data_IF_523002152013
#
_entry.id   IF_523002152013
#
_cell.length_a   1.000
_cell.length_b   1.000
_cell.length_c   1.000
_cell.angle_alpha   90.00
_cell.angle_beta   90.00
_cell.angle_gamma   90.00
#
_symmetry.space_group_name_H-M   'P 1'
#
loop_
_entity.id
_entity.type
_entity.pdbx_description
1 polymer ?
#
# COMPACT_ATOMS: atom_id res chain seq x y z
N UNK A 1 -15.01 4.75 1.89
CA UNK A 1 -14.48 3.69 2.46
C UNK A 1 -13.57 4.02 3.36
N UNK A 2 -13.95 2.83 4.31
CA UNK A 2 -12.26 2.69 5.25
C UNK A 2 -11.39 1.87 4.89
N UNK A 3 -10.00 1.93 4.24
CA UNK A 3 -8.86 1.23 3.74
C UNK A 3 -7.71 1.30 4.92
N UNK A 4 -7.52 -0.53 4.74
CA UNK A 4 -6.65 -0.57 5.62
C UNK A 4 -5.27 -0.48 5.00
N UNK A 5 -4.10 0.12 5.19
CA UNK A 5 -2.77 -0.45 4.16
C UNK A 5 -1.65 -0.71 5.19
N UNK A 6 -1.18 -2.27 4.38
CA UNK A 6 -0.24 -2.55 5.51
C UNK A 6 1.16 -2.16 5.03
N UNK A 7 1.87 -1.97 5.89
CA UNK A 7 2.98 -1.37 6.23
C UNK A 7 3.32 0.03 5.66
N UNK A 8 4.10 0.01 5.38
CA UNK A 8 4.96 1.59 4.78
C UNK A 8 5.90 1.73 3.59
N UNK A 9 5.38 0.96 2.57
CA UNK A 9 6.04 0.72 1.13
C UNK A 9 5.73 1.51 0.55
N UNK A 10 6.36 1.24 -0.93
CA UNK A 10 6.65 2.39 -1.90
C UNK A 10 5.03 2.10 -2.59
N UNK A 11 4.65 1.28 -2.97
CA UNK A 11 3.11 0.85 -3.79
C UNK A 11 2.26 1.54 -2.62
N UNK A 12 1.86 0.69 -1.08
CA UNK A 12 1.21 1.08 -0.61
C UNK A 12 0.97 2.48 -0.21
N UNK A 13 1.97 3.31 0.07
CA UNK A 13 2.16 5.17 0.38
C UNK A 13 1.95 5.40 -0.99
N UNK A 14 2.14 4.98 -2.29
CA UNK A 14 1.89 5.51 -3.56
C UNK A 14 -0.26 5.44 -3.35
N UNK A 15 -0.48 4.50 -3.28
CA UNK A 15 -2.11 3.70 -3.52
C UNK A 15 -3.04 4.59 -2.21
N UNK A 16 -2.14 4.73 -0.85
CA UNK A 16 -2.65 5.60 -0.16
C UNK A 16 -2.91 7.13 -0.10
N UNK A 17 -2.15 7.92 -0.73
CA UNK A 17 -2.11 9.09 -1.29
C UNK A 17 -3.50 9.09 -2.01
N UNK A 18 -3.29 8.56 -3.14
CA UNK A 18 -4.40 8.49 -4.10
C UNK A 18 -5.66 8.09 -3.70
N UNK A 19 -6.16 6.94 -2.72
CA UNK A 19 -7.07 6.67 -1.79
C UNK A 19 -7.73 7.49 -1.19
N UNK A 20 -6.64 8.44 -0.19
CA UNK A 20 -7.03 9.70 0.45
C UNK A 20 -7.87 10.83 -0.34
N UNK A 21 -6.94 11.23 -1.75
CA UNK A 21 -7.05 12.38 -2.59
C UNK A 21 -8.32 12.03 -2.96
N UNK A 22 -9.22 10.74 -3.31
CA UNK A 22 -10.50 10.30 -3.80
C UNK A 22 -11.41 10.70 -2.46
N UNK A 23 -10.78 11.29 -1.25
CA UNK A 23 -11.83 11.09 -0.41
C UNK A 23 -11.96 9.63 0.73
N UNK A 24 -11.48 8.95 0.81
CA UNK A 24 -11.42 7.68 1.47
C UNK A 24 -10.76 8.09 2.67
N UNK A 25 -10.96 7.56 3.71
CA UNK A 25 -10.37 6.97 4.88
C UNK A 25 -9.27 5.93 5.14
N UNK A 26 -8.04 6.59 5.07
CA UNK A 26 -6.95 5.22 5.15
C UNK A 26 -6.21 5.77 6.42
N UNK A 27 -5.75 4.36 6.54
CA UNK A 27 -5.08 4.53 8.01
C UNK A 27 -3.78 3.11 7.59
N UNK A 28 -3.11 2.88 8.94
CA UNK A 28 -1.69 2.19 8.46
C UNK A 28 -1.57 0.95 9.57
N UNK A 29 -1.44 -0.37 9.14
CA UNK A 29 -0.92 -1.13 10.36
C UNK A 29 0.93 -0.98 9.87
N UNK A 30 1.32 -0.43 10.74
CA UNK A 30 2.90 -0.52 10.27
C UNK A 30 3.47 -1.47 11.81
N UNK A 31 3.92 -2.86 11.57
CA UNK A 31 4.31 -3.92 12.46
C UNK A 31 5.56 -3.24 13.19
N UNK A 32 5.25 -3.64 14.89
CA UNK A 32 5.85 -3.44 15.88
C UNK A 32 7.41 -3.50 15.58
N UNK A 33 8.44 -2.97 16.23
CA UNK A 33 10.08 -2.32 15.79
C UNK A 33 10.14 -2.26 14.24
N UNK A 34 9.56 -2.09 13.05
CA UNK A 34 9.28 -1.34 12.31
C UNK A 34 10.24 0.32 11.83
N UNK A 35 11.68 0.49 11.66
CA UNK A 35 12.25 1.59 11.27
C UNK A 35 11.13 2.55 11.07
N UNK A 36 10.15 2.35 10.78
CA UNK A 36 9.20 3.23 10.02
C UNK A 36 7.75 3.68 10.74
N UNK A 37 8.33 2.70 12.36
CA UNK A 37 6.76 2.94 12.79
C UNK A 37 6.67 4.57 13.49
N UNK A 38 7.54 5.42 13.76
CA UNK A 38 7.73 6.60 14.05
C UNK A 38 6.94 7.54 13.22
N UNK A 39 6.82 7.20 11.61
CA UNK A 39 6.99 7.90 10.72
C UNK A 39 5.52 8.27 10.74
N UNK A 40 5.12 10.05 10.57
CA UNK A 40 3.81 10.30 10.40
C UNK A 40 3.42 11.31 9.49
N UNK A 41 4.50 11.34 8.55
CA UNK A 41 4.25 12.69 7.25
C UNK A 41 5.32 12.03 6.20
N UNK A 42 4.89 12.00 4.81
CA UNK A 42 5.28 11.59 3.78
C UNK A 42 5.58 12.17 2.92
N UNK A 43 6.69 13.03 2.68
CA UNK A 43 6.77 14.20 1.12
C UNK A 43 6.85 13.41 -0.01
N UNK A 44 5.17 12.94 -1.01
CA UNK A 44 5.27 12.22 -1.95
C UNK A 44 5.50 12.86 -3.48
N UNK A 45 6.40 12.45 -4.53
CA UNK A 45 6.82 13.08 -5.04
C UNK A 45 6.34 12.35 -6.70
N UNK A 46 5.02 12.04 -7.14
CA UNK A 46 4.56 11.63 -7.99
C UNK A 46 5.21 11.47 -9.47
N UNK A 47 5.29 10.80 -10.38
CA UNK A 47 5.07 11.72 -11.89
C UNK A 47 4.09 10.45 -12.90
N UNK A 48 2.98 11.64 -13.14
CA UNK A 48 2.01 11.16 -13.40
C UNK A 48 1.52 10.92 -15.02
N UNK A 49 1.51 9.90 -14.89
CA UNK A 49 1.62 9.57 -16.91
C UNK A 49 0.35 9.78 -17.23
N UNK A 50 -0.87 9.57 -16.40
CA UNK A 50 -2.41 9.90 -17.15
C UNK A 50 -2.37 11.19 -18.00
N UNK A 51 -2.49 12.15 -18.29
CA UNK A 51 -2.70 13.53 -19.13
C UNK A 51 -1.23 13.72 -20.00
N UNK A 52 -0.01 12.96 -19.87
CA UNK A 52 1.34 13.24 -20.75
C UNK A 52 1.74 11.70 -20.70
N UNK A 53 2.42 11.21 -21.43
CA UNK A 53 3.35 10.47 -21.87
C UNK A 53 4.53 10.58 -21.36
N UNK A 54 5.28 11.75 -20.94
CA UNK A 54 6.36 12.44 -20.72
C UNK A 54 6.19 12.42 -18.31
N UNK A 55 4.67 12.52 -18.76
CA UNK A 55 4.81 12.55 -17.00
C UNK A 55 4.52 13.98 -16.46
N UNK A 56 3.65 13.90 -15.64
CA UNK A 56 3.71 15.25 -15.19
C UNK A 56 3.81 15.23 -13.75
N UNK A 57 4.96 15.95 -13.15
CA UNK A 57 5.43 16.00 -11.75
C UNK A 57 4.61 16.58 -10.89
N UNK A 58 4.22 15.94 -9.56
CA UNK A 58 3.21 16.31 -8.49
C UNK A 58 3.90 15.76 -7.31
N UNK A 59 3.75 17.07 -6.18
CA UNK A 59 4.18 17.26 -5.08
C UNK A 59 3.42 17.48 -4.09
N UNK A 60 2.99 15.95 -3.10
CA UNK A 60 2.45 16.78 -2.19
C UNK A 60 2.70 15.89 -0.59
N UNK A 61 1.99 16.58 0.56
CA UNK A 61 2.22 15.71 1.71
C UNK A 61 1.32 14.70 1.89
N UNK A 62 1.44 13.43 2.59
CA UNK A 62 0.55 12.31 3.03
C UNK A 62 0.90 12.12 4.58
N UNK A 63 0.14 12.31 4.66
CA UNK A 63 0.08 12.42 6.75
C UNK A 63 -0.35 10.92 6.98
N UNK A 64 0.20 9.80 7.37
CA UNK A 64 0.08 8.55 7.94
C UNK A 64 -0.49 8.40 9.19
N UNK A 65 -1.65 7.81 9.53
CA UNK A 65 -2.74 7.56 10.25
C UNK A 65 -2.52 6.13 10.43
N UNK A 66 -2.24 6.17 11.94
CA UNK A 66 -2.16 4.31 12.39
C UNK A 66 -3.61 3.58 12.18
N UNK A 67 -3.71 3.05 11.91
CA UNK A 67 -4.77 2.30 12.43
C UNK A 67 -5.74 2.25 13.72
N UNK A 68 -6.95 2.78 13.57
CA UNK A 68 -7.59 2.95 14.86
C UNK A 68 -8.80 2.47 15.41
N UNK A 69 -8.99 1.28 14.24
CA UNK A 69 -10.03 -0.01 13.90
C UNK A 69 -9.77 -1.33 13.84
N UNK A 70 -10.44 -2.53 13.87
CA UNK A 70 -9.73 -3.79 13.59
C UNK A 70 -11.05 -4.06 12.14
N UNK A 71 -12.23 -2.91 11.82
CA UNK A 71 -12.89 -3.72 10.93
C UNK A 71 -12.61 -2.65 9.66
N UNK A 72 -12.64 -2.82 8.47
CA UNK A 72 -12.15 -2.23 7.17
C UNK A 72 -12.90 -2.75 5.56
N UNK A 73 -13.63 -1.49 5.06
CA UNK A 73 -14.13 -2.56 3.73
C UNK A 73 -13.06 -2.92 2.97
N UNK A 74 -11.85 -2.46 2.67
CA UNK A 74 -10.59 -2.64 1.89
C UNK A 74 -9.19 -3.29 3.23
N UNK A 75 -8.18 -4.06 2.47
CA UNK A 75 -7.39 -3.97 3.59
C UNK A 75 -6.13 -4.41 2.37
N UNK A 76 -5.62 -3.04 1.81
CA UNK A 76 -4.65 -2.92 0.87
C UNK A 76 -2.91 -3.84 1.05
N UNK A 77 -2.61 -4.76 0.76
CA UNK A 77 -1.22 -5.61 0.87
C UNK A 77 -0.66 -5.28 -0.42
N UNK A 78 0.48 -4.70 -0.35
CA UNK A 78 1.54 -4.52 -1.36
C UNK A 78 2.56 -5.03 -0.84
N UNK A 79 3.64 -6.39 -0.63
CA UNK A 79 4.77 -6.52 -0.23
C UNK A 79 5.78 -7.61 -0.96
N UNK A 80 6.53 -7.73 -0.73
CA UNK A 80 7.46 -8.88 -1.53
C UNK A 80 7.11 -10.01 -1.51
N UNK A 81 7.31 -10.61 -2.63
CA UNK A 81 7.26 -12.31 -2.85
C UNK A 81 7.47 -12.78 -1.57
N UNK A 82 7.09 -13.72 -1.26
CA UNK A 82 7.11 -14.72 -0.40
C UNK A 82 6.48 -13.99 1.10
N UNK A 83 6.01 -13.18 1.47
CA UNK A 83 5.66 -12.35 2.40
C UNK A 83 4.21 -12.52 3.40
N UNK A 84 3.36 -13.22 2.26
CA UNK A 84 1.92 -13.00 2.58
C UNK A 84 1.73 -14.16 3.43
N UNK A 85 2.22 -15.04 3.83
CA UNK A 85 1.82 -16.38 4.76
C UNK A 85 2.05 -15.24 5.88
N UNK A 86 2.98 -14.39 5.88
CA UNK A 86 3.29 -13.43 7.05
C UNK A 86 1.88 -12.33 7.38
N UNK A 87 1.75 -11.80 6.29
CA UNK A 87 0.66 -10.75 6.49
C UNK A 87 -0.76 -11.41 6.64
N UNK A 88 -1.23 -12.75 6.26
CA UNK A 88 -2.10 -13.41 6.42
C UNK A 88 -1.99 -13.70 8.63
N UNK A 89 -0.53 -14.11 8.45
CA UNK A 89 -0.99 -14.33 10.16
C UNK A 89 -0.90 -12.92 10.32
N UNK A 90 -0.47 -12.10 10.32
CA UNK A 90 -0.87 -10.73 11.16
C UNK A 90 -1.91 -10.45 11.26
N UNK A 91 -2.83 -10.25 10.19
CA UNK A 91 -4.36 -10.02 10.02
C UNK A 91 -5.25 -11.08 10.88
N UNK A 92 -4.86 -12.09 10.94
CA UNK A 92 -5.53 -13.01 11.82
C UNK A 92 -5.24 -12.14 13.20
N UNK A 93 -4.07 -12.07 13.45
CA UNK A 93 -3.25 -12.11 14.67
C UNK A 93 -3.88 -10.82 15.62
N UNK A 94 -3.94 -9.64 14.61
CA UNK A 94 -4.17 -8.77 14.69
C UNK A 94 -5.69 -8.62 14.71
N UNK A 95 -6.19 -9.59 14.29
CA UNK A 95 -7.84 -9.53 14.69
C UNK A 95 -8.98 -8.79 13.07
N UNK A 96 -7.87 -8.41 12.37
CA UNK A 96 -8.46 -7.39 11.37
C UNK A 96 -9.38 -7.69 10.45
N UNK A 97 -10.17 -7.46 9.70
CA UNK A 97 -11.57 -7.85 8.56
C UNK A 97 -11.99 -6.73 7.40
N UNK A 98 -11.83 -7.16 6.56
CA UNK A 98 -12.04 -6.75 5.53
C UNK A 98 -11.77 -7.36 3.95
N UNK A 99 -12.14 -6.96 2.97
CA UNK A 99 -11.84 -7.75 1.44
C UNK A 99 -10.24 -7.66 1.27
N UNK A 100 -9.35 -7.93 1.18
CA UNK A 100 -8.03 -8.41 0.36
C UNK A 100 -7.80 -7.97 -0.67
N UNK A 101 -7.39 -6.56 -1.10
CA UNK A 101 -7.26 -6.24 -2.45
C UNK A 101 -5.27 -6.20 -2.28
N UNK A 102 -5.00 -8.01 -2.97
CA UNK A 102 -3.38 -7.92 -2.94
C UNK A 102 -3.00 -7.47 -4.20
N UNK A 103 -2.17 -6.67 -4.03
CA UNK A 103 -0.93 -5.85 -5.32
C UNK A 103 0.37 -6.45 -4.92
N UNK A 104 0.50 -7.51 -5.43
CA UNK A 104 1.97 -8.42 -5.09
C UNK A 104 2.28 -8.73 -6.98
N UNK A 105 3.75 -9.35 -7.13
CA UNK A 105 3.82 -9.74 -8.25
C UNK A 105 3.79 -11.36 -8.07
N UNK A 106 2.51 -12.05 -7.70
CA UNK A 106 1.95 -13.65 -7.83
C UNK A 106 2.77 -14.58 -8.93
N UNK A 107 3.52 -15.49 -7.79
CA UNK A 107 4.09 -16.64 -9.28
C UNK A 107 2.87 -17.75 -8.56
N UNK A 108 2.24 -17.46 -7.78
CA UNK A 108 1.20 -18.88 -6.86
C UNK A 108 -0.10 -19.33 -7.61
N UNK A 109 -0.09 -20.45 -7.41
CA UNK A 109 -1.23 -21.11 -8.00
C UNK A 109 -2.35 -20.66 -7.20
N UNK A 110 -3.71 -20.34 -7.52
CA UNK A 110 -5.61 -20.46 -7.13
C UNK A 110 -5.50 -21.17 -5.73
N UNK A 111 -4.98 -22.51 -5.53
CA UNK A 111 -5.45 -23.79 -4.64
C UNK A 111 -4.46 -22.68 -3.35
N UNK A 112 -3.10 -22.74 -3.39
CA UNK A 112 -1.93 -22.42 -2.78
C UNK A 112 -2.27 -20.69 -1.50
N UNK A 113 -3.16 -20.08 -2.71
CA UNK A 113 -3.74 -18.79 -2.17
C UNK A 113 -4.85 -18.81 -1.95
N UNK A 114 -5.58 -19.83 -2.08
CA UNK A 114 -6.62 -20.36 -1.47
C UNK A 114 -6.54 -20.92 0.16
N UNK A 115 -5.74 -21.78 0.27
CA UNK A 115 -4.95 -22.20 1.55
C UNK A 115 -4.61 -21.16 2.31
N UNK A 116 -3.66 -20.42 1.80
CA UNK A 116 -3.17 -19.60 2.83
C UNK A 116 -4.27 -18.07 3.17
N UNK A 117 -5.18 -17.77 2.28
CA UNK A 117 -6.10 -16.63 2.60
C UNK A 117 -7.66 -17.11 3.45
N UNK A 118 -7.74 -18.95 3.59
CA UNK A 118 -8.24 -19.03 4.64
C UNK A 118 -9.96 -18.86 4.95
N UNK A 119 -10.32 -18.07 3.90
CA UNK A 119 -11.64 -17.61 4.13
C UNK A 119 -11.86 -16.19 4.03
N UNK A 120 -10.77 -15.71 3.80
CA UNK A 120 -10.74 -14.43 3.86
C UNK A 120 -11.22 -14.18 2.20
N UNK A 121 -12.05 -13.06 1.46
CA UNK A 121 -12.28 -12.68 0.65
C UNK A 121 -11.10 -11.73 -0.11
N UNK A 122 -10.76 -12.08 -1.07
CA UNK A 122 -9.43 -11.18 -1.74
C UNK A 122 -9.95 -10.97 -3.23
N UNK A 123 -8.89 -10.25 -3.68
CA UNK A 123 -9.11 -10.01 -5.44
C UNK A 123 -7.63 -9.39 -5.62
N UNK A 124 -7.14 -9.73 -6.42
CA UNK A 124 -6.01 -10.13 -6.78
C UNK A 124 -6.01 -8.42 -7.87
N UNK A 125 -4.72 -7.40 -7.76
CA UNK A 125 -4.19 -6.38 -8.40
C UNK A 125 -3.37 -6.44 -8.92
N UNK A 126 -2.71 -5.82 -9.84
CA UNK A 126 -1.63 -5.50 -10.65
C UNK A 126 -0.99 -3.57 -10.41
N UNK A 127 -0.40 -3.51 -9.07
CA UNK A 127 0.14 -2.22 -9.40
C UNK A 127 1.16 -1.66 -10.23
N UNK A 128 0.72 -0.90 -10.94
CA UNK A 128 1.49 -0.17 -12.09
C UNK A 128 2.10 0.62 -11.99
N UNK A 129 3.11 0.94 -10.79
CA UNK A 129 3.74 2.22 -9.77
C UNK A 129 5.06 1.54 -9.98
N UNK A 130 6.23 2.27 -10.10
CA UNK A 130 7.27 1.83 -9.39
C UNK A 130 8.30 3.37 -8.72
N UNK A 131 8.90 3.17 -8.02
CA UNK A 131 9.36 4.24 -7.26
C UNK A 131 10.53 3.84 -6.39
N UNK A 132 11.28 4.49 -5.25
CA UNK A 132 11.92 4.65 -4.11
C UNK A 132 11.26 5.16 -3.07
N UNK A 133 11.77 5.04 -1.88
CA UNK A 133 11.67 5.22 -0.39
C UNK A 133 12.42 6.11 0.25
N UNK A 134 12.94 7.44 0.58
CA UNK A 134 14.42 7.69 1.60
C UNK A 134 13.77 8.37 2.37
N UNK A 135 14.00 7.54 3.43
CA UNK A 135 14.39 8.08 4.58
C UNK A 135 15.65 9.49 5.49
N UNK A 136 14.64 10.41 5.70
CA UNK A 136 15.91 11.61 6.75
C UNK A 136 15.49 11.18 8.29
N UNK A 137 16.99 11.47 8.36
CA UNK A 137 17.17 10.91 10.22
C UNK A 137 16.78 12.43 10.72
N UNK A 138 16.85 13.12 10.07
CA UNK A 138 16.84 15.12 10.99
C UNK A 138 15.07 15.74 10.81
N UNK A 139 14.48 14.87 9.96
CA UNK A 139 13.31 15.40 10.28
C UNK A 139 12.08 13.88 10.12
N UNK A 140 11.24 14.31 10.26
CA UNK A 140 10.03 12.86 9.78
C UNK A 140 9.40 13.08 9.17
N UNK A 141 10.30 13.22 7.54
CA UNK A 141 9.95 13.14 6.22
C UNK A 141 10.55 12.11 5.67
N UNK A 142 9.81 11.51 5.11
CA UNK A 142 10.14 10.41 3.82
C UNK A 142 9.45 10.81 2.36
N UNK A 143 10.49 10.79 1.76
CA UNK A 143 10.79 10.94 0.23
C UNK A 143 10.18 9.94 -0.45
N UNK A 144 9.13 9.98 -1.11
CA UNK A 144 8.78 8.80 -2.11
C UNK A 144 8.94 9.35 -3.49
N UNK A 145 9.79 8.92 -4.94
CA UNK A 145 10.09 9.18 -5.82
C UNK A 145 9.34 8.18 -7.14
N UNK A 146 8.18 8.43 -7.61
CA UNK A 146 7.51 7.58 -8.55
C UNK A 146 7.36 7.63 -9.75
N UNK A 147 7.14 6.35 -10.36
CA UNK A 147 7.21 6.76 -12.24
C UNK A 147 6.20 5.95 -12.33
N UNK A 148 5.02 6.35 -12.71
CA UNK A 148 3.44 5.37 -13.40
C UNK A 148 3.42 5.51 -14.36
N UNK A 149 3.73 4.58 -15.24
CA UNK A 149 3.66 4.30 -16.51
C UNK A 149 2.17 3.87 -17.03
N UNK A 150 1.05 4.75 -17.74
CA UNK A 150 0.02 3.96 -18.01
C UNK A 150 0.23 3.75 -19.29
N UNK A 151 0.33 2.08 -19.81
CA UNK A 151 0.38 2.04 -21.48
C UNK A 151 -0.85 1.43 -21.14
N UNK A 152 -1.62 2.46 -21.55
CA UNK A 152 -3.17 2.56 -22.26
C UNK A 152 -2.84 1.03 -23.27
N UNK A 153 -3.74 -0.43 -22.63
CA UNK A 153 -3.86 -1.18 -23.51
C UNK A 153 -5.13 -1.10 -24.52
N UNK A 154 -4.27 -0.83 -25.66
CA UNK A 154 -5.44 -0.50 -26.72
C UNK A 154 -6.44 -2.00 -27.52
#
# INVERSE_FOLDING_TARGET
MDILIIGLGVIGTTYASVFKEAGHNVEHYIREGSNKEYISNIEVTLLDGRESSKGIQVKKEYTVNPHSKKEYDMIFVSISQGKIANVMEILRKETFKGTILLCCNLWYDKQYLDKIMQGYDYILGFPVAGGCIKIKKKSLLLKLNLIVVYSTIS
#
